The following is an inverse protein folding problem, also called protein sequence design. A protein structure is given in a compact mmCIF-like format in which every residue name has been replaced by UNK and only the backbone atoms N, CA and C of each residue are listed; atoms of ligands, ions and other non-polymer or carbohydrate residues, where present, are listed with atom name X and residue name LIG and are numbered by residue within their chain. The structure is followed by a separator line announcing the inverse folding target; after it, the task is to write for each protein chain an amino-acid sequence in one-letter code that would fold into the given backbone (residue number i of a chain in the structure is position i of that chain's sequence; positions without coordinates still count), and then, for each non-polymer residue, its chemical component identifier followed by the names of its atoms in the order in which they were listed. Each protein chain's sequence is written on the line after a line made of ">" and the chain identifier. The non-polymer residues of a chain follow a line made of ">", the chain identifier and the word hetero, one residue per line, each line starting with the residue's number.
data_IF_240048686632
#
_entry.id   IF_240048686632
#
_cell.length_a   1.000
_cell.length_b   1.000
_cell.length_c   1.000
_cell.angle_alpha   90.00
_cell.angle_beta   90.00
_cell.angle_gamma   90.00
#
_symmetry.space_group_name_H-M   'P 1'
#
loop_
_entity.id
_entity.type
_entity.pdbx_description
1 polymer ?
#
# COMPACT_ATOMS: atom_id res chain seq x y z
N UNK A 1 -19.37 18.82 -14.49
CA UNK A 1 -18.86 17.88 -14.60
C UNK A 1 -18.00 17.19 -13.09
N UNK A 2 -16.65 17.84 -13.93
CA UNK A 2 -15.34 18.00 -13.34
C UNK A 2 -15.25 18.19 -12.05
N UNK A 3 -15.56 19.79 -11.98
CA UNK A 3 -15.51 20.42 -10.70
C UNK A 3 -16.29 19.42 -9.31
N UNK A 4 -17.65 19.59 -10.02
CA UNK A 4 -18.67 18.92 -9.27
C UNK A 4 -17.96 17.42 -8.49
N UNK A 5 -18.04 16.69 -9.57
CA UNK A 5 -17.48 15.59 -9.38
C UNK A 5 -16.19 15.04 -7.75
N UNK A 6 -15.15 16.54 -8.05
CA UNK A 6 -13.96 16.70 -7.17
C UNK A 6 -14.80 16.83 -5.58
N UNK A 7 -15.78 18.14 -5.82
CA UNK A 7 -16.59 18.91 -4.64
C UNK A 7 -16.87 17.52 -3.55
N UNK A 8 -17.31 16.61 -4.67
CA UNK A 8 -18.16 15.81 -3.72
C UNK A 8 -17.37 14.42 -3.34
N UNK A 9 -16.09 14.24 -4.33
CA UNK A 9 -15.37 13.08 -4.30
C UNK A 9 -13.99 13.66 -3.08
N UNK A 10 -13.31 14.81 -2.50
CA UNK A 10 -12.53 15.20 -1.87
C UNK A 10 -13.20 15.29 -0.75
N UNK A 11 -12.06 15.42 0.29
CA UNK A 11 -12.56 16.29 1.56
C UNK A 11 -12.40 17.55 1.94
N UNK A 12 -12.52 18.45 2.05
CA UNK A 12 -12.64 19.61 1.92
C UNK A 12 -11.24 20.48 3.29
N UNK A 13 -10.90 19.87 4.26
CA UNK A 13 -9.65 20.02 5.05
C UNK A 13 -8.28 19.26 4.81
N UNK A 14 -6.71 19.64 4.81
CA UNK A 14 -5.86 18.82 4.55
C UNK A 14 -5.71 19.32 3.53
N UNK A 15 -4.08 18.34 2.69
CA UNK A 15 -3.60 18.93 1.63
C UNK A 15 -3.76 17.86 0.61
N UNK A 16 -4.46 18.56 -0.38
CA UNK A 16 -4.42 17.76 -2.02
C UNK A 16 -3.21 17.45 -2.51
N UNK A 17 -2.97 16.16 -3.21
CA UNK A 17 -2.60 16.02 -4.06
C UNK A 17 -2.50 15.61 -5.30
N UNK A 18 -1.92 16.43 -6.74
CA UNK A 18 -2.26 16.15 -7.61
C UNK A 18 -0.63 15.97 -8.73
N UNK A 19 -0.69 14.87 -9.04
CA UNK A 19 0.45 14.48 -9.76
C UNK A 19 0.78 14.31 -10.90
N UNK A 20 1.63 14.15 -11.63
CA UNK A 20 1.75 13.55 -13.44
C UNK A 20 2.66 12.48 -13.21
N UNK A 21 2.81 11.55 -14.28
CA UNK A 21 3.38 10.33 -14.40
C UNK A 21 3.92 10.40 -15.86
N UNK A 22 5.39 10.82 -16.39
CA UNK A 22 5.68 10.84 -17.25
C UNK A 22 5.91 9.62 -17.85
N UNK A 23 5.73 9.10 -19.51
CA UNK A 23 6.00 7.88 -20.18
C UNK A 23 7.29 7.45 -19.84
N UNK A 24 8.69 7.88 -19.02
CA UNK A 24 9.41 7.21 -18.29
C UNK A 24 9.35 6.87 -16.95
N UNK A 25 7.95 6.86 -16.25
CA UNK A 25 7.27 6.51 -15.37
C UNK A 25 7.78 7.10 -13.76
N UNK A 26 8.62 8.28 -14.40
CA UNK A 26 8.76 9.58 -13.33
C UNK A 26 7.71 10.26 -12.34
N UNK A 27 7.42 10.24 -11.36
CA UNK A 27 6.23 10.90 -11.25
C UNK A 27 7.14 12.40 -10.34
N UNK A 28 6.22 12.95 -10.70
CA UNK A 28 6.18 14.57 -9.93
C UNK A 28 4.56 14.98 -9.36
N UNK A 29 5.04 14.47 -8.32
CA UNK A 29 3.61 15.46 -6.87
C UNK A 29 3.84 16.82 -7.00
N UNK A 30 2.24 17.58 -6.73
CA UNK A 30 2.40 18.87 -6.85
C UNK A 30 1.08 18.69 -5.45
N UNK A 31 1.20 19.53 -4.66
CA UNK A 31 0.31 19.85 -3.45
C UNK A 31 -0.29 20.91 -3.01
N UNK A 32 -1.43 21.42 -2.87
CA UNK A 32 -2.20 22.43 -2.34
C UNK A 32 -3.10 22.37 -1.16
N UNK A 33 -3.58 23.22 -0.48
CA UNK A 33 -4.25 23.20 1.00
C UNK A 33 -5.63 23.83 -0.11
N UNK A 34 -5.53 24.52 -0.99
CA UNK A 34 -6.45 25.14 -2.20
C UNK A 34 -7.46 24.59 -3.11
N UNK A 35 -8.85 23.91 -2.74
CA UNK A 35 -9.23 23.08 -3.87
C UNK A 35 -9.67 23.52 -5.29
N UNK A 36 -9.54 24.87 -5.55
CA UNK A 36 -9.13 25.27 -6.68
C UNK A 36 -8.17 25.26 -7.86
N UNK A 37 -7.13 25.04 -6.80
CA UNK A 37 -5.94 24.67 -7.25
C UNK A 37 -5.81 23.85 -8.04
N UNK A 38 -6.29 22.84 -7.46
CA UNK A 38 -6.18 21.20 -7.89
C UNK A 38 -6.46 21.29 -9.65
N UNK A 39 -7.37 21.73 -9.94
CA UNK A 39 -7.40 22.13 -11.62
C UNK A 39 -6.37 23.28 -12.56
N UNK A 40 -5.77 24.11 -11.78
CA UNK A 40 -4.79 24.35 -12.30
C UNK A 40 -3.62 23.51 -12.06
N UNK A 41 -2.94 22.65 -11.66
CA UNK A 41 -1.57 21.78 -11.04
C UNK A 41 -2.21 20.59 -12.01
N UNK A 42 -3.28 20.91 -12.33
CA UNK A 42 -3.98 19.28 -13.15
C UNK A 42 -3.77 19.97 -14.74
N UNK A 43 -3.61 21.26 -14.60
CA UNK A 43 -3.64 21.89 -16.13
C UNK A 43 -2.29 22.06 -16.84
N UNK A 44 -1.41 22.14 -15.90
CA UNK A 44 -0.17 22.03 -16.12
C UNK A 44 0.81 21.08 -16.07
N UNK A 45 0.30 20.11 -15.70
CA UNK A 45 0.82 18.56 -16.04
C UNK A 45 0.00 18.22 -17.42
N UNK A 46 -1.27 18.44 -17.92
CA UNK A 46 -2.05 18.13 -19.09
C UNK A 46 -0.69 18.93 -19.98
N UNK A 47 -0.55 20.29 -19.99
CA UNK A 47 0.34 20.81 -20.95
C UNK A 47 1.74 20.01 -20.86
N UNK A 48 2.05 19.68 -19.97
CA UNK A 48 3.54 18.71 -19.94
C UNK A 48 3.69 17.66 -20.52
N UNK A 49 2.03 16.82 -21.17
CA UNK A 49 1.87 15.47 -21.97
C UNK A 49 2.49 14.59 -20.79
N UNK A 50 1.51 14.59 -20.03
CA UNK A 50 2.11 13.53 -18.79
C UNK A 50 1.42 13.03 -18.20
N UNK A 51 0.84 11.89 -17.72
CA UNK A 51 -0.46 11.10 -17.16
C UNK A 51 -0.60 11.96 -16.10
N UNK A 52 -2.11 12.30 -15.92
CA UNK A 52 -2.24 13.39 -14.56
C UNK A 52 -3.31 12.09 -13.59
N UNK A 53 -2.67 12.40 -12.22
CA UNK A 53 -3.96 12.13 -11.45
C UNK A 53 -4.14 13.02 -9.92
N UNK A 54 -5.32 12.59 -9.29
CA UNK A 54 -5.03 13.18 -8.09
C UNK A 54 -5.80 11.99 -7.11
N UNK A 55 -5.13 12.14 -5.61
CA UNK A 55 -5.62 11.35 -4.69
C UNK A 55 -6.82 11.51 -4.28
N UNK A 56 -7.49 10.30 -3.79
CA UNK A 56 -8.64 10.26 -3.66
C UNK A 56 -9.01 10.72 -1.60
N UNK A 57 -7.78 11.24 -1.15
CA UNK A 57 -7.61 11.71 0.16
C UNK A 57 -7.28 12.75 0.17
N UNK A 58 -7.11 13.37 1.55
CA UNK A 58 -6.21 14.46 2.11
C UNK A 58 -5.26 14.30 2.82
N UNK A 59 -4.21 14.84 2.78
CA UNK A 59 -2.96 14.73 4.12
C UNK A 59 -2.59 15.58 5.20
N UNK A 60 -1.85 15.04 5.82
CA UNK A 60 -1.36 16.24 6.89
C UNK A 60 -0.64 16.92 7.01
N UNK A 61 0.68 16.65 5.71
CA UNK A 61 1.47 17.32 5.06
C UNK A 61 1.31 17.44 3.83
N UNK A 62 2.50 18.13 3.15
CA UNK A 62 2.55 18.41 1.64
C UNK A 62 3.43 16.91 1.43
N UNK A 63 2.91 16.00 1.74
CA UNK A 63 3.51 14.24 1.14
C UNK A 63 1.86 13.16 1.21
N UNK A 64 2.68 12.42 0.36
CA UNK A 64 1.56 11.08 -0.13
C UNK A 64 2.15 10.28 0.39
N UNK A 65 1.42 10.02 1.54
CA UNK A 65 1.85 8.90 2.43
C UNK A 65 0.79 7.99 2.96
N UNK A 66 0.21 7.23 2.84
CA UNK A 66 -0.92 6.56 3.55
C UNK A 66 -1.16 6.41 4.91
N UNK A 67 -0.36 6.46 5.46
CA UNK A 67 0.29 6.96 7.40
C UNK A 67 -0.09 8.41 7.43
N UNK A 68 0.24 9.44 6.27
CA UNK A 68 -0.40 10.60 6.87
C UNK A 68 -1.72 11.30 6.00
N UNK A 69 -2.49 10.21 5.73
CA UNK A 69 -3.89 10.57 5.06
C UNK A 69 -4.97 11.11 6.30
N UNK A 70 -5.44 12.32 6.00
CA UNK A 70 -6.28 13.11 6.97
C UNK A 70 -7.83 12.12 6.76
N UNK A 71 -8.63 12.21 5.89
CA UNK A 71 -9.72 11.74 5.68
C UNK A 71 -9.82 11.39 4.39
N UNK A 72 -11.07 10.66 3.97
CA UNK A 72 -11.50 10.09 2.35
C UNK A 72 -13.40 10.16 2.40
N UNK A 73 -13.68 10.68 1.34
CA UNK A 73 -14.96 10.45 1.37
C UNK A 73 -15.35 9.02 0.27
N UNK A 74 -14.65 8.34 -0.15
CA UNK A 74 -15.08 7.49 -1.08
C UNK A 74 -14.30 5.73 -0.70
N UNK A 75 -14.88 4.73 -1.12
CA UNK A 75 -14.61 3.17 -1.63
C UNK A 75 -14.39 3.53 -3.07
N UNK A 76 -13.38 3.20 -3.61
CA UNK A 76 -13.15 3.04 -4.60
C UNK A 76 -11.90 1.54 -5.71
N UNK A 77 -12.63 1.22 -6.79
CA UNK A 77 -11.49 0.49 -7.11
C UNK A 77 -11.51 0.48 -8.87
N UNK A 78 -10.06 0.06 -8.96
CA UNK A 78 -9.54 0.05 -10.56
C UNK A 78 -10.09 -1.57 -11.30
N UNK A 79 -10.47 -1.49 -12.08
CA UNK A 79 -10.53 -2.70 -13.21
C UNK A 79 -9.87 -2.44 -14.28
N UNK A 80 -9.11 -3.46 -14.33
CA UNK A 80 -7.85 -3.16 -15.59
C UNK A 80 -8.12 -3.66 -16.30
N UNK A 81 -8.13 -3.35 -17.76
CA UNK A 81 -8.78 -3.86 -19.33
C UNK A 81 -7.46 -3.59 -19.84
N UNK A 82 -7.60 -5.12 -20.91
CA UNK A 82 -6.73 -5.55 -21.43
C UNK A 82 -6.11 -6.69 -22.05
N UNK A 83 -5.78 -7.80 -22.80
CA UNK A 83 -5.23 -9.40 -22.57
C UNK A 83 -4.02 -9.52 -21.76
N UNK A 84 -3.38 -8.37 -21.55
CA UNK A 84 -1.98 -8.49 -20.67
C UNK A 84 -2.32 -8.73 -19.37
N UNK A 85 -3.44 -8.01 -18.67
CA UNK A 85 -4.46 -8.28 -17.41
C UNK A 85 -4.94 -9.85 -17.09
N UNK A 86 -5.77 -10.34 -18.40
CA UNK A 86 -6.64 -11.31 -18.47
C UNK A 86 -5.15 -12.45 -18.70
N UNK A 87 -4.32 -12.71 -19.18
CA UNK A 87 -3.51 -13.46 -18.90
C UNK A 87 -2.39 -13.50 -17.73
N UNK A 88 -2.25 -12.76 -16.48
CA UNK A 88 -2.06 -12.61 -15.54
C UNK A 88 -3.09 -13.11 -14.25
N UNK A 89 -4.23 -13.32 -14.97
CA UNK A 89 -5.52 -13.26 -14.15
C UNK A 89 -5.43 -11.92 -13.02
N UNK A 90 -5.68 -11.03 -14.06
CA UNK A 90 -5.40 -9.67 -12.93
C UNK A 90 -6.64 -8.94 -13.37
N UNK A 91 -7.41 -8.90 -14.94
CA UNK A 91 -8.15 -7.82 -15.51
C UNK A 91 -8.70 -8.77 -15.89
N UNK A 92 -9.45 -7.61 -17.14
CA UNK A 92 -10.79 -8.32 -18.16
C UNK A 92 -9.86 -7.78 -19.89
N UNK A 93 -10.93 -8.88 -20.58
CA UNK A 93 -10.33 -8.24 -21.92
C UNK A 93 -10.86 -7.20 -22.72
N UNK A 94 -11.81 -6.86 -22.18
CA UNK A 94 -12.19 -5.38 -22.93
C UNK A 94 -13.53 -4.64 -22.06
N UNK A 95 -13.78 -3.36 -21.80
CA UNK A 95 -14.77 -2.97 -20.94
C UNK A 95 -16.08 -3.44 -20.92
N UNK A 96 -16.82 -4.20 -21.80
CA UNK A 96 -17.77 -4.42 -21.57
C UNK A 96 -17.70 -6.07 -20.82
N UNK A 97 -16.54 -6.45 -20.82
CA UNK A 97 -16.80 -8.12 -19.99
C UNK A 97 -16.33 -7.33 -18.48
N UNK A 98 -15.58 -6.01 -18.32
CA UNK A 98 -15.44 -5.38 -17.26
C UNK A 98 -16.63 -4.86 -16.54
N UNK A 99 -17.58 -4.20 -17.49
CA UNK A 99 -18.73 -3.45 -16.88
C UNK A 99 -20.10 -4.65 -16.17
N UNK A 100 -19.89 -5.95 -17.42
CA UNK A 100 -20.62 -7.05 -16.76
C UNK A 100 -19.51 -7.51 -15.44
N UNK A 101 -18.65 -7.77 -15.21
CA UNK A 101 -18.28 -8.43 -13.90
C UNK A 101 -18.51 -7.49 -12.46
N UNK A 102 -18.93 -5.63 -12.88
CA UNK A 102 -18.93 -5.00 -12.25
C UNK A 102 -20.65 -5.17 -11.83
N UNK A 103 -21.34 -5.50 -12.66
CA UNK A 103 -22.95 -5.10 -12.55
C UNK A 103 -23.02 -6.63 -11.79
N UNK A 104 -22.58 -7.83 -12.44
CA UNK A 104 -22.57 -9.07 -11.68
C UNK A 104 -22.39 -8.92 -9.94
N UNK A 105 -21.31 -8.48 -9.74
CA UNK A 105 -20.58 -8.06 -8.60
C UNK A 105 -22.03 -6.78 -7.50
N UNK A 106 -22.52 -6.14 -8.18
CA UNK A 106 -23.43 -5.77 -7.36
C UNK A 106 -24.41 -6.58 -7.60
N UNK A 107 -25.08 -7.38 -8.21
CA UNK A 107 -26.35 -8.38 -8.17
C UNK A 107 -25.99 -8.97 -7.09
N UNK A 108 -24.84 -9.81 -7.10
CA UNK A 108 -24.13 -10.88 -5.73
C UNK A 108 -24.27 -9.86 -4.58
N UNK A 109 -23.65 -9.31 -4.29
CA UNK A 109 -23.65 -8.34 -3.08
C UNK A 109 -24.81 -7.76 -2.75
N UNK A 110 -25.69 -7.03 -3.29
CA UNK A 110 -26.64 -6.22 -3.04
C UNK A 110 -26.05 -4.24 -2.84
N UNK A 111 -25.09 -4.17 -3.45
CA UNK A 111 -23.76 -3.00 -2.97
C UNK A 111 -25.04 -1.92 -4.49
N UNK A 112 -25.10 -1.25 -3.69
CA UNK A 112 -25.42 0.22 -4.64
C UNK A 112 -24.60 0.52 -5.96
N UNK A 113 -25.03 0.88 -7.27
CA UNK A 113 -24.24 1.44 -8.53
C UNK A 113 -23.22 2.31 -8.06
N UNK A 114 -21.65 2.18 -8.26
CA UNK A 114 -21.00 3.65 -8.28
C UNK A 114 -20.95 4.42 -9.24
N UNK A 115 -20.78 5.85 -8.89
CA UNK A 115 -19.89 6.58 -10.08
C UNK A 115 -18.23 5.89 -10.96
N UNK A 116 -18.72 6.07 -12.06
CA UNK A 116 -17.88 4.91 -13.21
C UNK A 116 -17.53 6.45 -13.54
N UNK A 117 -15.77 6.57 -13.89
CA UNK A 117 -14.94 7.01 -14.56
C UNK A 117 -13.93 6.25 -15.63
N UNK A 118 -14.30 6.76 -16.81
CA UNK A 118 -12.99 5.86 -18.19
C UNK A 118 -11.94 6.78 -17.70
N UNK A 119 -10.77 5.73 -17.42
CA UNK A 119 -9.29 5.88 -16.85
C UNK A 119 -8.46 5.73 -18.37
N UNK A 120 -8.81 5.58 -19.55
CA UNK A 120 -8.56 5.69 -21.10
C UNK A 120 -8.21 4.18 -20.86
N UNK A 121 -7.45 3.48 -20.16
CA UNK A 121 -7.89 1.90 -20.20
C UNK A 121 -8.37 1.42 -19.44
N UNK A 122 -8.85 1.21 -18.53
CA UNK A 122 -9.48 0.65 -17.31
C UNK A 122 -10.99 1.38 -16.94
N UNK A 123 -11.36 0.66 -15.74
CA UNK A 123 -12.51 1.57 -15.10
C UNK A 123 -12.11 1.83 -13.80
N UNK A 124 -12.27 2.92 -13.43
CA UNK A 124 -12.62 3.70 -11.64
C UNK A 124 -13.86 3.45 -11.81
N UNK A 125 -14.14 2.66 -10.68
CA UNK A 125 -15.55 3.23 -9.45
C UNK A 125 -15.61 3.18 -8.21
N UNK A 126 -15.84 4.74 -8.32
CA UNK A 126 -16.44 5.28 -7.10
C UNK A 126 -17.96 5.32 -5.96
N UNK A 127 -17.97 4.32 -4.86
CA UNK A 127 -19.17 5.11 -3.62
C UNK A 127 -18.70 5.96 -3.04
N UNK A 128 -19.43 7.28 -3.75
CA UNK A 128 -18.80 8.57 -2.74
C UNK A 128 -20.12 8.45 -1.96
N UNK A 129 -19.05 8.76 -0.27
CA UNK A 129 -19.96 9.08 0.69
C UNK A 129 -20.15 10.86 0.71
N UNK A 130 -21.41 10.91 1.44
CA UNK A 130 -21.91 12.23 1.80
C UNK A 130 -20.92 12.78 2.74
N UNK A 131 -20.14 12.07 3.81
CA UNK A 131 -19.45 12.64 4.67
C UNK A 131 -17.85 12.49 4.56
N UNK A 132 -17.13 12.82 5.27
CA UNK A 132 -15.73 12.81 5.22
C UNK A 132 -15.33 12.26 6.46
N UNK A 133 -15.05 10.85 6.55
CA UNK A 133 -14.46 9.56 7.08
C UNK A 133 -13.11 9.54 7.66
N UNK A 134 -12.55 10.38 9.06
CA UNK A 134 -11.43 9.77 9.54
C UNK A 134 -10.90 8.96 8.49
N UNK A 135 -9.05 8.88 8.28
CA UNK A 135 -8.47 7.73 7.70
C UNK A 135 -8.37 6.22 8.54
N UNK A 136 -8.28 6.63 9.60
CA UNK A 136 -8.17 5.89 11.04
C UNK A 136 -9.98 4.82 10.65
N UNK A 137 -10.84 5.45 10.83
CA UNK A 137 -11.69 4.58 10.83
C UNK A 137 -12.42 4.19 9.42
N UNK A 138 -11.51 5.00 7.90
CA UNK A 138 -12.61 4.04 6.99
C UNK A 138 -10.80 2.98 6.95
N UNK A 139 -10.27 3.06 7.05
CA UNK A 139 -9.01 1.95 6.60
C UNK A 139 -9.69 0.38 6.95
N UNK A 140 -10.13 0.06 8.14
CA UNK A 140 -10.34 -1.50 8.45
C UNK A 140 -11.40 -1.84 7.45
N UNK A 141 -13.00 -0.50 7.11
CA UNK A 141 -13.27 -0.98 5.95
C UNK A 141 -13.17 -1.36 4.95
N UNK A 142 -12.14 -0.40 4.11
CA UNK A 142 -11.72 -0.21 2.97
C UNK A 142 -10.86 -1.50 3.12
N UNK A 143 -10.37 -2.53 4.27
CA UNK A 143 -9.97 -3.52 3.71
C UNK A 143 -10.81 -5.06 3.35
N UNK A 144 -11.91 -4.51 4.43
CA UNK A 144 -13.02 -5.52 4.25
C UNK A 144 -13.88 -5.16 2.80
N UNK A 145 -13.93 -3.73 2.16
CA UNK A 145 -14.70 -3.83 1.00
C UNK A 145 -13.20 -4.52 -0.17
N UNK A 146 -12.14 -4.27 0.26
CA UNK A 146 -10.99 -4.71 -1.07
C UNK A 146 -11.25 -6.44 -0.95
N UNK A 147 -11.84 -6.86 0.32
CA UNK A 147 -11.79 -8.45 0.54
C UNK A 147 -13.17 -9.03 -0.64
N UNK A 148 -14.27 -8.33 -0.02
CA UNK A 148 -15.13 -8.37 -0.91
C UNK A 148 -15.29 -8.48 -2.23
N UNK A 149 -14.55 -7.27 -2.57
CA UNK A 149 -14.81 -7.07 -4.41
C UNK A 149 -13.55 -8.39 -4.88
N UNK A 150 -12.50 -8.89 -4.39
CA UNK A 150 -11.34 -9.71 -4.55
C UNK A 150 -12.23 -11.15 -4.79
N UNK A 151 -13.17 -11.44 -3.94
CA UNK A 151 -14.11 -12.51 -4.10
C UNK A 151 -14.73 -12.83 -5.02
N UNK A 152 -15.29 -11.67 -5.72
CA UNK A 152 -16.26 -11.41 -6.42
C UNK A 152 -15.71 -11.59 -8.61
N UNK A 153 -14.73 -10.32 -7.93
CA UNK A 153 -14.37 -9.72 -9.87
C UNK A 153 -12.47 -9.63 -9.44
N UNK A 154 -12.11 -9.36 -10.88
CA UNK A 154 -10.77 -9.00 -10.80
C UNK A 154 -10.59 -7.25 -10.49
N UNK A 155 -9.76 -6.87 -9.31
CA UNK A 155 -9.27 -5.43 -9.32
C UNK A 155 -8.19 -5.39 -8.96
N UNK A 156 -7.40 -4.17 -9.38
CA UNK A 156 -5.98 -4.19 -8.66
C UNK A 156 -6.11 -4.12 -6.89
N UNK A 157 -5.35 -4.99 -6.23
CA UNK A 157 -5.71 -5.25 -4.95
C UNK A 157 -4.89 -3.92 -4.16
N UNK A 158 -3.85 -3.18 -4.55
CA UNK A 158 -3.23 -2.03 -4.39
C UNK A 158 -3.53 -0.77 -4.71
N UNK A 159 -4.90 -0.83 -4.82
CA UNK A 159 -5.68 0.52 -5.04
C UNK A 159 -6.79 0.56 -4.05
N UNK A 160 -7.84 -0.29 -3.64
CA UNK A 160 -9.01 -0.40 -3.02
C UNK A 160 -8.92 0.17 -1.71
N UNK A 161 -7.78 0.03 -0.87
CA UNK A 161 -7.41 0.38 0.79
C UNK A 161 -6.31 1.24 0.79
N UNK A 162 -6.04 1.71 -0.02
CA UNK A 162 -4.55 2.67 -0.12
C UNK A 162 -5.20 4.07 -0.44
N UNK A 163 -5.12 4.71 0.49
CA UNK A 163 -5.83 6.05 0.63
C UNK A 163 -4.85 7.09 -0.02
N UNK A 164 -3.15 6.94 -0.16
CA UNK A 164 -2.45 7.40 -1.19
C UNK A 164 -2.13 7.34 -2.08
N UNK A 165 -3.44 6.15 -3.01
CA UNK A 165 -3.40 6.23 -4.35
C UNK A 165 -3.86 7.27 -5.52
N UNK A 166 -3.11 6.60 -6.29
CA UNK A 166 -3.13 7.94 -7.67
C UNK A 166 -4.28 7.61 -8.34
N UNK A 167 -5.30 8.20 -8.47
CA UNK A 167 -6.51 7.97 -9.24
C UNK A 167 -6.41 8.66 -10.98
N UNK A 168 -6.97 7.86 -11.56
CA UNK A 168 -6.68 8.85 -12.98
C UNK A 168 -7.77 10.27 -13.15
N UNK A 169 -6.94 11.31 -13.44
CA UNK A 169 -7.76 12.81 -13.65
C UNK A 169 -8.76 12.11 -14.78
N UNK A 170 -9.73 12.28 -14.86
CA UNK A 170 -10.59 12.96 -15.97
C UNK A 170 -10.49 13.94 -16.82
N UNK A 171 -10.90 13.94 -17.97
CA UNK A 171 -10.54 15.08 -18.71
C UNK A 171 -9.54 15.63 -18.72
N UNK A 172 -8.57 14.36 -19.11
CA UNK A 172 -7.28 14.33 -19.73
C UNK A 172 -6.73 13.00 -20.45
N UNK A 173 -5.68 12.66 -20.81
CA UNK A 173 -5.01 11.78 -21.60
C UNK A 173 -4.23 10.71 -21.15
N UNK A 174 -4.97 9.28 -21.75
CA UNK A 174 -3.85 8.51 -21.15
C UNK A 174 -2.99 7.69 -22.16
N UNK A 175 -1.46 8.65 -21.73
CA UNK A 175 -0.63 8.84 -22.47
C UNK A 175 0.46 7.15 -22.54
N UNK A 176 -0.48 5.70 -22.26
CA UNK A 176 0.18 4.55 -22.22
C UNK A 176 0.08 3.91 -23.71
N UNK A 177 -0.50 4.44 -24.34
CA UNK A 177 -1.13 3.80 -25.65
C UNK A 177 -0.34 5.47 -26.90
N UNK A 178 -0.62 4.83 -28.16
CA UNK A 178 -0.32 5.61 -29.28
C UNK A 178 -1.03 5.14 -30.07
N UNK A 179 -2.06 6.24 -30.44
CA UNK A 179 -2.03 7.50 -29.80
C UNK A 179 -2.88 7.19 -28.46
N UNK A 180 -2.34 8.23 -27.75
CA UNK A 180 -3.10 8.33 -26.24
C UNK A 180 -4.51 8.10 -26.38
N UNK A 181 -5.09 7.53 -24.99
CA UNK A 181 -6.70 7.79 -25.09
C UNK A 181 -7.03 8.44 -24.19
N UNK A 182 -8.45 8.98 -24.73
CA UNK A 182 -8.73 9.73 -23.62
C UNK A 182 -9.53 9.18 -22.21
N UNK A 183 -9.48 10.69 -21.00
CA UNK A 183 -10.60 10.26 -20.04
C UNK A 183 -11.32 10.61 -19.90
N UNK A 184 -12.43 10.54 -18.72
CA UNK A 184 -13.64 10.77 -18.55
C UNK A 184 -14.55 10.24 -17.92
N UNK A 185 -15.83 10.71 -18.19
CA UNK A 185 -16.76 10.19 -17.10
C UNK A 185 -17.65 8.98 -17.66
N UNK A 186 -18.02 7.75 -17.10
CA UNK A 186 -18.94 6.94 -17.78
C UNK A 186 -20.67 7.50 -17.37
N UNK A 187 -20.61 8.06 -16.37
CA UNK A 187 -22.34 8.48 -15.73
C UNK A 187 -22.11 9.73 -15.85
N UNK A 188 -23.18 10.42 -15.51
CA UNK A 188 -23.49 12.09 -15.59
C UNK A 188 -24.06 12.43 -14.05
N UNK A 189 -24.59 11.83 -13.33
CA UNK A 189 -24.81 12.01 -11.74
C UNK A 189 -24.40 11.18 -11.09
N UNK A 190 -24.01 11.99 -10.00
CA UNK A 190 -23.62 11.50 -8.92
C UNK A 190 -24.24 11.46 -7.80
N UNK A 191 -24.23 9.90 -7.53
CA UNK A 191 -25.33 9.47 -5.90
C UNK A 191 -23.94 9.25 -4.68
N UNK A 192 -24.67 10.24 -3.64
CA UNK A 192 -23.85 9.95 -2.15
C UNK A 192 -24.75 9.11 -1.74
N UNK A 193 -24.09 8.36 -0.73
CA UNK A 193 -24.08 7.01 0.23
C UNK A 193 -23.66 7.35 1.76
N UNK A 194 -24.10 7.05 2.37
CA UNK A 194 -24.32 6.80 3.62
C UNK A 194 -22.65 6.08 4.16
N UNK A 195 -21.63 6.25 4.80
CA UNK A 195 -20.70 4.93 5.23
C UNK A 195 -21.23 4.18 5.91
N UNK A 196 -22.33 4.55 7.40
CA UNK A 196 -22.90 3.83 8.25
C UNK A 196 -23.49 2.62 7.51
N UNK A 197 -24.47 2.96 6.47
CA UNK A 197 -24.84 2.17 5.58
C UNK A 197 -23.88 1.01 5.00
N UNK A 198 -22.77 1.66 5.01
CA UNK A 198 -21.75 0.45 4.55
C UNK A 198 -20.81 -0.20 5.37
N UNK A 199 -20.85 0.25 6.37
CA UNK A 199 -20.79 -0.27 7.86
C UNK A 199 -21.16 -1.62 7.68
N UNK A 200 -22.54 -1.49 8.12
CA UNK A 200 -23.65 -2.52 8.35
C UNK A 200 -23.38 -3.32 7.21
N UNK A 201 -23.61 -2.97 5.93
CA UNK A 201 -23.40 -4.03 5.25
C UNK A 201 -22.32 -4.96 5.10
N UNK A 202 -21.24 -4.09 5.15
CA UNK A 202 -19.75 -4.93 5.28
C UNK A 202 -19.90 -5.21 6.82
N UNK A 203 -20.17 -4.98 7.66
CA UNK A 203 -19.77 -6.36 9.37
C UNK A 203 -18.95 -5.23 9.74
N UNK A 204 -18.55 -5.65 11.20
CA UNK A 204 -17.71 -5.28 11.83
C UNK A 204 -16.07 -5.86 11.45
N UNK A 205 -14.89 -4.77 10.86
CA UNK A 205 -13.78 -5.49 10.75
C UNK A 205 -13.01 -5.90 11.83
N UNK A 206 -12.55 -7.20 11.50
CA UNK A 206 -11.35 -7.71 12.17
C UNK A 206 -10.67 -6.81 12.59
N UNK A 207 -10.06 -5.93 13.45
CA UNK A 207 -8.98 -5.53 13.90
C UNK A 207 -7.95 -6.34 14.21
N UNK A 208 -7.02 -6.03 14.02
CA UNK A 208 -5.70 -7.25 14.22
C UNK A 208 -5.02 -6.31 15.38
N UNK A 209 -4.75 -7.17 16.31
CA UNK A 209 -4.22 -6.54 17.71
C UNK A 209 -2.80 -5.43 16.82
N UNK A 210 -2.05 -5.65 15.90
CA UNK A 210 -1.36 -4.34 16.01
C UNK A 210 -1.89 -3.17 15.01
N UNK A 211 -2.70 -3.36 14.77
CA UNK A 211 -3.19 -2.14 14.01
C UNK A 211 -4.13 -1.01 15.17
N UNK A 212 -4.04 -1.84 16.15
CA UNK A 212 -4.73 -0.81 17.31
C UNK A 212 -3.35 -0.31 18.36
N UNK A 213 -2.31 -1.29 18.38
CA UNK A 213 -1.26 -1.25 18.65
C UNK A 213 -0.60 0.27 17.90
N UNK A 214 -0.97 0.21 16.63
CA UNK A 214 0.06 1.61 15.73
C UNK A 214 -0.81 2.49 15.56
N UNK A 215 -2.20 2.53 15.87
CA UNK A 215 -3.24 3.70 16.10
C UNK A 215 -2.88 4.11 17.17
N UNK A 216 -2.71 3.84 18.66
CA UNK A 216 -2.48 4.01 19.87
C UNK A 216 -0.96 4.62 19.97
N UNK A 217 0.02 4.32 19.46
CA UNK A 217 1.19 4.38 19.49
C UNK A 217 1.41 6.28 18.78
N UNK A 218 0.59 6.86 17.62
CA UNK A 218 0.60 7.60 16.99
C UNK A 218 -0.36 8.52 18.15
N UNK A 219 -1.30 8.75 18.40
CA UNK A 219 -1.74 8.95 19.10
C UNK A 219 -1.47 10.20 20.84
N UNK A 220 -0.38 9.26 21.02
CA UNK A 220 0.30 9.28 22.48
C UNK A 220 1.44 10.34 22.45
N UNK A 221 1.61 11.21 23.01
CA UNK A 221 2.41 12.06 23.32
C UNK A 221 3.76 11.23 23.96
N UNK A 222 5.12 11.62 23.99
CA UNK A 222 6.26 10.53 24.10
C UNK A 222 6.19 10.42 25.58
N UNK A 223 5.60 11.55 26.39
CA UNK A 223 5.62 11.65 27.95
C UNK A 223 4.73 9.76 28.50
N UNK A 224 3.75 10.21 27.41
CA UNK A 224 2.61 9.17 27.64
C UNK A 224 2.81 7.88 26.95
N UNK A 225 3.51 7.75 26.10
CA UNK A 225 4.41 6.30 25.46
C UNK A 225 5.22 5.96 26.65
N UNK A 226 6.19 6.86 27.03
CA UNK A 226 7.29 6.36 28.57
C UNK A 226 6.58 5.56 29.40
N UNK A 227 5.39 6.34 30.02
CA UNK A 227 4.04 5.96 31.27
C UNK A 227 3.47 4.81 31.37
N UNK A 228 3.35 4.28 29.70
CA UNK A 228 2.63 2.75 29.11
C UNK A 228 3.89 1.81 28.82
N UNK A 229 4.99 2.08 29.19
CA UNK A 229 6.35 1.35 28.37
C UNK A 229 5.89 0.82 27.00
N UNK A 230 5.57 1.75 26.31
CA UNK A 230 5.50 1.52 24.50
C UNK A 230 7.12 1.50 23.92
N UNK A 231 7.92 2.58 24.38
CA UNK A 231 8.79 2.40 24.38
C UNK A 231 10.07 0.98 24.69
N UNK A 232 9.20 0.35 25.65
CA UNK A 232 10.65 -0.46 25.92
C UNK A 232 10.78 -2.10 24.95
N UNK A 233 9.83 -1.79 24.09
CA UNK A 233 10.27 -2.91 23.13
C UNK A 233 10.72 -2.90 21.93
N UNK A 234 12.25 -3.49 21.99
CA UNK A 234 13.47 -3.04 21.35
C UNK A 234 13.19 -4.35 19.70
N UNK A 235 13.89 -4.46 18.31
CA UNK A 235 13.87 -5.33 17.89
C UNK A 235 15.65 -5.91 17.70
N UNK A 236 15.85 -6.94 18.12
CA UNK A 236 17.25 -7.00 17.75
C UNK A 236 17.47 -8.18 16.43
N UNK A 237 18.95 -8.02 15.36
CA UNK A 237 18.65 -9.11 14.42
C UNK A 237 19.28 -10.23 15.24
N UNK A 238 20.36 -10.09 16.36
CA UNK A 238 21.00 -11.08 17.07
C UNK A 238 19.97 -11.94 17.83
N UNK A 239 19.53 -11.22 18.27
CA UNK A 239 18.04 -12.46 18.76
C UNK A 239 17.47 -13.10 17.57
N UNK A 240 17.08 -12.59 16.50
CA UNK A 240 16.59 -13.25 15.71
C UNK A 240 17.57 -14.64 14.57
N UNK A 241 19.08 -13.82 15.21
CA UNK A 241 20.19 -15.36 14.73
C UNK A 241 20.07 -16.41 15.77
N UNK A 242 20.57 -15.78 17.11
CA UNK A 242 20.03 -16.79 17.90
C UNK A 242 19.05 -17.86 17.78
N UNK A 243 17.93 -17.35 17.84
CA UNK A 243 16.64 -18.29 17.22
C UNK A 243 16.60 -19.19 15.94
N UNK A 244 17.29 -18.50 15.37
CA UNK A 244 17.33 -19.40 13.91
C UNK A 244 18.00 -20.40 14.14
N UNK A 245 19.61 -20.26 14.58
CA UNK A 245 20.51 -20.95 14.59
C UNK A 245 20.57 -22.09 15.64
N UNK A 246 19.73 -21.77 16.57
CA UNK A 246 19.00 -22.66 17.43
C UNK A 246 18.26 -23.79 17.56
N UNK A 247 17.26 -23.31 16.50
CA UNK A 247 16.45 -24.00 15.48
C UNK A 247 14.87 -23.75 16.00
N UNK A 248 14.85 -22.52 16.76
CA UNK A 248 13.39 -21.87 17.55
C UNK A 248 12.77 -20.15 16.98
N UNK A 249 14.00 -20.05 15.61
CA UNK A 249 13.84 -19.21 14.74
C UNK A 249 13.72 -19.33 13.66
N UNK A 250 14.28 -18.46 12.06
CA UNK A 250 13.73 -18.41 10.71
C UNK A 250 14.64 -19.64 9.87
N UNK A 251 14.22 -20.50 9.23
CA UNK A 251 15.01 -21.57 8.71
C UNK A 251 15.87 -20.46 7.58
N UNK A 252 15.65 -19.67 6.69
CA UNK A 252 15.82 -18.86 5.91
C UNK A 252 17.17 -18.06 6.46
N UNK A 253 17.07 -17.36 7.84
CA UNK A 253 18.06 -16.70 8.58
C UNK A 253 18.75 -17.57 8.35
N UNK A 254 18.42 -18.90 9.52
CA UNK A 254 19.52 -19.67 9.77
C UNK A 254 19.97 -20.08 8.17
N UNK A 255 19.62 -20.85 7.19
CA UNK A 255 20.43 -20.92 5.87
C UNK A 255 21.75 -19.93 5.79
N UNK A 256 21.27 -18.55 5.69
CA UNK A 256 21.98 -17.38 5.08
C UNK A 256 23.35 -17.52 6.50
N UNK A 257 23.05 -17.81 7.36
CA UNK A 257 24.24 -17.21 8.62
C UNK A 257 25.11 -18.26 8.66
N UNK A 258 24.54 -19.56 8.44
CA UNK A 258 25.38 -21.27 8.38
C UNK A 258 26.42 -21.22 7.32
N UNK A 259 26.03 -20.69 6.03
CA UNK A 259 26.79 -20.62 4.69
C UNK A 259 27.01 -19.55 4.16
N UNK A 260 27.54 -18.29 4.79
CA UNK A 260 27.75 -16.86 4.08
C UNK A 260 28.43 -17.11 2.72
N UNK A 261 29.07 -17.95 2.32
CA UNK A 261 30.15 -18.13 1.35
C UNK A 261 29.26 -18.31 0.35
N UNK A 262 28.17 -19.34 0.26
CA UNK A 262 27.13 -19.77 -0.72
C UNK A 262 26.36 -19.52 -0.68
N UNK A 263 25.90 -18.53 0.12
CA UNK A 263 24.14 -17.72 0.16
C UNK A 263 23.75 -16.92 -1.10
N UNK A 264 22.86 -17.50 -1.78
CA UNK A 264 22.24 -16.48 -3.11
C UNK A 264 22.26 -15.67 -2.35
N UNK A 265 22.14 -14.25 -3.03
CA UNK A 265 22.77 -12.93 -3.59
C UNK A 265 21.30 -12.50 -3.07
N UNK A 266 20.40 -13.06 -3.40
CA UNK A 266 18.68 -12.54 -3.44
C UNK A 266 18.15 -12.78 -1.82
N UNK A 267 18.71 -14.06 -1.03
CA UNK A 267 18.65 -14.23 0.14
C UNK A 267 19.71 -13.37 0.81
N UNK A 268 20.43 -12.91 0.75
CA UNK A 268 21.63 -11.98 1.52
C UNK A 268 20.95 -10.52 1.67
N UNK A 269 20.49 -10.33 0.49
CA UNK A 269 20.17 -8.47 0.63
C UNK A 269 18.40 -8.98 1.14
N UNK A 270 17.93 -9.90 0.93
CA UNK A 270 16.48 -10.37 1.94
C UNK A 270 16.67 -10.04 3.56
N UNK A 271 18.12 -10.67 4.11
CA UNK A 271 18.72 -10.54 5.28
C UNK A 271 18.86 -9.39 5.39
N UNK A 272 19.64 -8.38 4.48
CA UNK A 272 20.00 -6.96 4.98
C UNK A 272 18.65 -6.20 5.13
N UNK A 273 17.84 -5.95 4.32
CA UNK A 273 16.55 -5.64 4.98
C UNK A 273 16.00 -6.05 6.18
N UNK A 274 16.04 -6.85 7.22
CA UNK A 274 15.81 -7.44 8.22
C UNK A 274 16.76 -6.71 9.04
N UNK A 275 17.84 -6.63 9.25
CA UNK A 275 18.92 -6.59 9.76
C UNK A 275 19.00 -5.20 9.97
N UNK A 276 18.93 -4.19 9.10
CA UNK A 276 18.58 -2.89 9.14
C UNK A 276 18.01 -2.27 9.25
N UNK A 277 16.87 -2.61 9.92
CA UNK A 277 15.62 -2.08 10.41
C UNK A 277 15.61 -2.65 12.40
N UNK A 278 16.55 -3.41 12.49
CA UNK A 278 16.65 -3.99 13.78
C UNK A 278 17.73 -2.73 14.44
N UNK A 279 17.37 -2.48 15.68
CA UNK A 279 18.31 -1.60 16.47
C UNK A 279 19.82 -1.99 16.78
N UNK A 280 19.83 -2.86 16.69
CA UNK A 280 21.68 -3.46 16.35
C UNK A 280 21.65 -3.84 14.82
N UNK A 281 20.98 -3.00 13.60
CA UNK A 281 21.18 -3.00 12.33
C UNK A 281 22.83 -2.59 11.78
N UNK A 282 23.08 -1.84 12.73
CA UNK A 282 24.65 -1.60 11.94
C UNK A 282 25.35 -2.67 12.64
N UNK A 283 25.73 -3.29 13.07
CA UNK A 283 26.12 -4.40 13.90
C UNK A 283 26.18 -5.60 12.85
N UNK A 284 24.46 -5.94 12.95
CA UNK A 284 24.30 -6.89 12.21
C UNK A 284 24.02 -6.86 10.84
N UNK A 285 24.56 -5.96 9.86
CA UNK A 285 24.20 -6.43 8.32
C UNK A 285 26.08 -6.03 8.12
N UNK A 286 26.82 -6.07 9.12
CA UNK A 286 28.28 -6.89 8.66
C UNK A 286 28.50 -7.66 8.92
N UNK A 287 28.13 -8.23 10.29
CA UNK A 287 28.08 -9.56 10.68
C UNK A 287 27.60 -10.63 10.06
N UNK A 288 26.05 -10.45 9.34
CA UNK A 288 25.77 -11.61 8.67
C UNK A 288 26.76 -11.60 7.14
N UNK A 289 27.52 -10.67 7.08
CA UNK A 289 27.89 -10.82 5.49
C UNK A 289 29.64 -10.84 5.42
N UNK A 290 30.22 -11.05 6.61
CA UNK A 290 31.26 -11.07 6.36
C UNK A 290 32.11 -11.74 5.66
N UNK A 291 31.37 -13.40 5.38
CA UNK A 291 32.15 -14.01 4.29
C UNK A 291 31.55 -14.23 3.23
N UNK A 292 30.20 -13.09 2.62
CA UNK A 292 29.50 -13.18 1.45
C UNK A 292 30.42 -13.07 0.58
N UNK A 293 30.95 -13.38 -0.32
CA UNK A 293 31.66 -13.10 -1.33
C UNK A 293 31.61 -11.68 -2.67
N UNK A 294 30.30 -10.95 -2.12
CA UNK A 294 29.44 -9.61 -2.41
C UNK A 294 29.77 -8.40 -1.06
N UNK A 295 30.34 -8.84 -0.54
CA UNK A 295 30.70 -8.13 0.86
C UNK A 295 31.62 -7.09 0.29
N UNK A 296 31.24 -5.76 0.53
CA UNK A 296 32.26 -4.59 0.77
C UNK A 296 31.62 -3.95 1.54
N UNK A 297 32.43 -3.48 2.91
CA UNK A 297 31.90 -2.74 4.16
C UNK A 297 31.00 -1.04 4.11
N UNK A 298 31.18 -0.51 2.72
CA UNK A 298 30.49 1.08 2.33
C UNK A 298 29.52 0.60 1.43
N UNK A 299 30.07 -0.30 0.61
CA UNK A 299 28.48 -1.04 -0.55
C UNK A 299 27.50 -1.57 0.16
N UNK A 300 28.00 -2.53 0.95
CA UNK A 300 26.94 -3.24 2.18
C UNK A 300 25.91 -1.88 3.06
N UNK A 301 26.56 -1.76 3.64
CA UNK A 301 25.41 -0.10 4.37
C UNK A 301 24.83 0.59 3.14
N UNK A 302 25.69 0.93 2.04
CA UNK A 302 24.77 1.79 0.82
C UNK A 302 23.42 0.33 0.38
N UNK A 303 23.76 -0.54 0.36
CA UNK A 303 22.64 -1.36 -0.29
C UNK A 303 21.78 -1.67 1.33
N UNK A 304 21.84 -1.93 2.01
CA UNK A 304 21.15 -2.61 3.53
C UNK A 304 20.20 -1.11 3.41
N UNK A 305 20.61 0.13 3.16
CA UNK A 305 19.91 1.30 3.84
C UNK A 305 19.22 2.30 2.27
N UNK A 306 19.93 2.18 1.38
CA UNK A 306 19.81 3.09 0.22
C UNK A 306 18.93 2.26 -1.05
N UNK A 307 19.30 1.36 -1.21
CA UNK A 307 18.34 0.37 -2.34
C UNK A 307 16.63 0.60 -2.22
N UNK A 308 16.22 1.34 -1.81
CA UNK A 308 14.69 1.33 -2.21
C UNK A 308 13.42 0.53 -1.93
N UNK A 309 14.50 -0.45 -0.77
CA UNK A 309 13.89 -1.31 0.03
C UNK A 309 13.11 -0.84 0.90
N UNK A 310 11.65 -1.10 0.51
CA UNK A 310 10.52 -0.58 1.31
C UNK A 310 10.06 -1.53 2.18
N UNK A 311 10.81 -1.83 3.06
CA UNK A 311 10.74 -2.58 4.37
C UNK A 311 11.04 -4.08 4.91
N UNK A 312 11.70 -4.81 5.62
CA UNK A 312 12.29 -5.66 5.95
C UNK A 312 11.14 -6.78 5.17
N UNK A 313 12.35 -7.98 4.07
CA UNK A 313 11.33 -8.90 3.36
C UNK A 313 10.41 -9.71 4.12
N UNK A 314 8.86 -10.32 3.82
CA UNK A 314 8.22 -10.74 4.58
C UNK A 314 7.96 -12.23 4.15
N UNK A 315 7.61 -13.42 5.11
CA UNK A 315 6.87 -14.45 5.16
C UNK A 315 6.76 -15.58 3.91
N UNK A 316 6.25 -14.11 3.36
CA UNK A 316 5.47 -14.50 1.99
C UNK A 316 6.79 -14.38 0.64
N UNK A 317 7.25 -13.16 0.89
CA UNK A 317 8.41 -13.16 -0.04
C UNK A 317 9.39 -14.40 -0.52
N UNK A 318 10.13 -14.73 0.93
CA UNK A 318 10.69 -15.85 1.42
C UNK A 318 10.36 -17.44 0.72
N UNK A 319 8.83 -17.43 0.88
CA UNK A 319 8.01 -18.96 0.34
C UNK A 319 8.35 -18.97 -0.94
N UNK A 320 7.90 -17.66 -1.46
CA UNK A 320 8.10 -17.50 -3.08
C UNK A 320 9.14 -17.71 -4.04
N UNK A 321 9.91 -17.43 -3.44
CA UNK A 321 11.70 -17.75 -3.52
C UNK A 321 12.65 -18.32 -2.97
N UNK A 322 12.44 -18.73 -1.94
CA UNK A 322 12.86 -20.10 -1.31
C UNK A 322 12.19 -20.76 -0.39
N UNK A 323 11.46 -21.59 -1.04
CA UNK A 323 10.29 -22.39 -0.68
C UNK A 323 10.46 -23.21 0.59
N UNK A 324 11.71 -24.45 0.48
CA UNK A 324 12.50 -25.10 0.78
C UNK A 324 12.46 -25.34 2.06
N UNK A 325 12.91 -24.20 2.67
CA UNK A 325 13.08 -23.01 4.09
C UNK A 325 11.87 -22.82 4.59
N UNK A 326 10.94 -22.59 3.95
CA UNK A 326 9.63 -22.29 4.53
C UNK A 326 8.70 -23.10 4.78
N UNK A 327 9.17 -25.03 4.21
CA UNK A 327 7.90 -26.02 4.10
C UNK A 327 8.46 -26.41 5.98
N UNK A 328 6.99 -26.56 6.26
CA UNK A 328 6.68 -26.86 8.01
C UNK A 328 7.16 -25.86 8.88
N UNK A 329 7.20 -24.50 8.40
CA UNK A 329 7.57 -23.49 9.36
C UNK A 329 6.54 -23.25 10.51
N UNK A 330 6.98 -23.34 12.05
CA UNK A 330 6.33 -22.79 12.86
C UNK A 330 5.54 -21.73 12.71
N UNK A 331 6.07 -20.63 12.65
CA UNK A 331 5.83 -19.26 12.05
C UNK A 331 5.07 -18.74 11.43
N UNK A 332 4.89 -19.64 9.98
CA UNK A 332 3.80 -19.29 8.98
C UNK A 332 2.28 -19.16 9.56
N UNK A 333 2.00 -17.93 8.88
CA UNK A 333 0.50 -17.60 9.09
C UNK A 333 0.34 -17.09 10.12
N UNK A 334 1.77 -16.91 11.48
CA UNK A 334 1.52 -16.26 12.91
C UNK A 334 2.23 -15.12 12.89
N UNK A 335 3.20 -14.44 11.76
CA UNK A 335 3.91 -13.70 11.72
C UNK A 335 4.23 -12.97 10.10
N UNK A 336 4.36 -11.86 9.63
CA UNK A 336 4.20 -11.49 8.51
C UNK A 336 5.85 -11.13 7.61
N UNK A 337 6.70 -11.57 9.13
CA UNK A 337 8.30 -11.45 8.32
C UNK A 337 8.88 -11.91 9.64
N UNK A 338 10.34 -12.39 9.28
CA UNK A 338 11.08 -12.79 10.21
C UNK A 338 11.66 -11.33 11.54
N UNK A 339 11.52 -10.36 10.89
CA UNK A 339 11.76 -9.66 12.07
C UNK A 339 11.30 -9.54 13.59
N UNK A 340 9.83 -9.93 13.12
CA UNK A 340 9.19 -10.51 14.28
C UNK A 340 9.56 -11.40 15.49
N UNK A 341 10.45 -12.03 15.04
CA UNK A 341 11.08 -12.89 15.83
C UNK A 341 12.43 -12.08 16.76
N UNK A 342 12.78 -10.92 16.35
CA UNK A 342 13.59 -10.56 17.11
C UNK A 342 13.22 -9.29 18.18
N UNK A 343 11.72 -9.44 18.39
CA UNK A 343 11.42 -8.82 19.47
C UNK A 343 11.44 -8.72 21.20
N UNK A 344 12.02 -7.72 21.44
CA UNK A 344 12.34 -8.03 23.01
C UNK A 344 12.21 -6.63 23.90
N UNK A 345 11.97 -7.34 25.01
CA UNK A 345 11.39 -6.34 26.02
C UNK A 345 13.00 -5.75 26.86
N UNK A 346 13.07 -4.34 26.65
CA UNK A 346 13.86 -3.57 27.33
C UNK A 346 13.12 -2.99 28.35
N UNK A 347 13.31 -3.28 29.46
CA UNK A 347 13.44 -2.86 31.27
C UNK A 347 13.85 -1.34 30.76
N UNK A 348 12.92 -0.34 31.39
CA UNK A 348 13.23 1.40 31.55
C UNK A 348 14.44 1.17 32.48
N UNK A 349 15.52 1.91 31.95
CA UNK A 349 16.00 2.51 32.60
C UNK A 349 16.41 3.12 33.94
#
# INVERSE_FOLDING_TARGET
>A
MLKQFYEKLLPKQGVYCVAGISKDGIISNRYTETFDEIFDLAERHKQREVNVYVTPATFEQYSRKADEAVAVKSFFIDLDIGEVYVEKNKGYPDREAGFAALEKFLEDTGLPPPFKVNSGRGIHAYWIFDEEIPYAEWKPYAEKFKELCLQHMFIDPAVTADAARLMRYPDSLNYRNDPPDPTGFYDDKIVLYSFDEFKEFLGEPVVKPADVLGSVKKGLDDEMKEMLGLDNFGTSFFTIAEKSLTGTGCKQIFNLLSDQTNAPYDLWVAGLTIASRCDDGKEAIHAMSEEHPEYDYNKTEEKAYNDGLKGPRTCDWFASNFSEGCKGCPHRGKITSPIQLGREFKPAK
#
